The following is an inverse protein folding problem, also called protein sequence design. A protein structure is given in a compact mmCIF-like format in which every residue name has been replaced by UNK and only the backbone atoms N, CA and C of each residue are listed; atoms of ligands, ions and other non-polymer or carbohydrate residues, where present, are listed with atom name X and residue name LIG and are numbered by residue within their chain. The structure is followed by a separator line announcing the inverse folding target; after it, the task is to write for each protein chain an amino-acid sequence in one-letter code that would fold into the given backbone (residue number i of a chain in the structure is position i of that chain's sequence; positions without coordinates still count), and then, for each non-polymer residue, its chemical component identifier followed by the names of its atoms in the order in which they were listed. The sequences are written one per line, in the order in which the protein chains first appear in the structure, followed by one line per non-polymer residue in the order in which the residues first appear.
data_IF_085492262277
#
_entry.id   IF_085492262277
#
_cell.length_a   1.000
_cell.length_b   1.000
_cell.length_c   1.000
_cell.angle_alpha   90.00
_cell.angle_beta   90.00
_cell.angle_gamma   90.00
#
_symmetry.space_group_name_H-M   'P 1'
#
loop_
_entity.id
_entity.type
_entity.pdbx_description
1 polymer ?
#
# COMPACT_ATOMS: atom_id res chain seq x y z
N UNK A 1 -14.00 -9.76 -12.21
CA UNK A 1 -14.62 -8.63 -11.21
C UNK A 1 -13.39 -8.63 -10.05
N UNK A 2 -13.02 -6.89 -9.31
CA UNK A 2 -12.07 -6.79 -8.56
C UNK A 2 -12.36 -7.00 -6.93
N UNK A 3 -12.07 -7.98 -6.23
CA UNK A 3 -11.90 -7.95 -4.83
C UNK A 3 -11.84 -7.21 -3.98
N UNK A 4 -10.98 -6.17 -4.47
CA UNK A 4 -10.39 -5.59 -3.23
C UNK A 4 -10.51 -3.84 -3.88
N UNK A 5 -10.32 -2.57 -3.49
CA UNK A 5 -10.87 -0.89 -3.45
C UNK A 5 -9.70 -0.74 -2.84
N UNK A 6 -9.16 0.30 -3.45
CA UNK A 6 -8.58 1.31 -3.09
C UNK A 6 -8.78 2.89 -3.15
N UNK A 7 -8.94 3.33 -2.28
CA UNK A 7 -9.68 4.91 -2.25
C UNK A 7 -8.20 5.94 -1.28
N UNK A 8 -7.20 6.35 -2.61
CA UNK A 8 -6.53 7.43 -2.29
C UNK A 8 -7.30 9.06 -1.73
N UNK A 9 -6.60 9.57 -0.65
CA UNK A 9 -7.18 10.90 -0.51
C UNK A 9 -7.21 12.11 -1.59
N UNK A 10 -8.53 12.07 -1.82
CA UNK A 10 -8.24 12.94 -3.14
C UNK A 10 -8.54 12.83 -4.90
N UNK A 11 -8.31 11.47 -4.93
CA UNK A 11 -8.46 10.66 -6.06
C UNK A 11 -9.75 9.29 -6.13
N UNK A 12 -10.08 9.37 -7.80
CA UNK A 12 -10.43 8.26 -8.13
C UNK A 12 -10.40 7.03 -7.54
N UNK A 13 -11.29 6.16 -7.27
CA UNK A 13 -11.14 4.54 -6.69
C UNK A 13 -10.38 3.87 -7.97
N UNK A 14 -9.05 2.88 -7.00
CA UNK A 14 -8.72 1.82 -7.98
C UNK A 14 -9.28 0.32 -7.55
N UNK A 15 -9.66 -0.29 -8.34
CA UNK A 15 -9.90 -1.65 -8.21
C UNK A 15 -8.84 -2.61 -8.92
N UNK A 16 -7.98 -2.05 -9.75
CA UNK A 16 -6.81 -2.99 -10.21
C UNK A 16 -5.88 -3.03 -9.67
N UNK A 17 -6.02 -4.51 -8.39
CA UNK A 17 -4.79 -5.12 -8.34
C UNK A 17 -4.29 -6.28 -9.13
N UNK A 18 -3.42 -5.96 -9.52
CA UNK A 18 -2.48 -7.55 -9.84
C UNK A 18 -2.03 -8.75 -8.93
N UNK A 19 -2.68 -9.80 -8.71
CA UNK A 19 -2.03 -11.25 -8.60
C UNK A 19 -0.91 -10.96 -8.45
N UNK A 20 0.23 -10.94 -7.40
CA UNK A 20 1.49 -11.69 -7.65
C UNK A 20 1.55 -13.27 -7.69
N UNK A 21 0.50 -14.31 -6.93
CA UNK A 21 0.26 -15.27 -6.07
C UNK A 21 -1.25 -15.21 -5.93
N UNK A 22 -1.74 -16.75 -6.00
CA UNK A 22 -3.39 -16.96 -5.41
C UNK A 22 -3.78 -16.29 -4.57
N UNK A 23 -2.92 -15.75 -3.31
CA UNK A 23 -3.37 -14.97 -2.04
C UNK A 23 -3.02 -13.94 -1.75
N UNK A 24 -1.86 -13.40 -3.17
CA UNK A 24 -1.22 -11.91 -2.62
C UNK A 24 -1.41 -11.34 -3.70
N UNK A 25 -1.67 -9.62 -3.77
CA UNK A 25 -2.40 -8.85 -4.57
C UNK A 25 -1.67 -7.48 -3.92
N UNK A 26 -1.24 -7.15 -5.66
CA UNK A 26 -0.51 -5.91 -5.15
C UNK A 26 -1.23 -4.10 -5.97
N UNK A 27 -1.13 -3.08 -5.66
CA UNK A 27 -1.42 -2.24 -6.38
C UNK A 27 -0.68 -0.97 -6.51
N UNK A 28 0.24 0.05 -7.20
CA UNK A 28 1.00 0.93 -7.39
C UNK A 28 0.18 2.15 -7.52
N UNK A 29 0.49 2.81 -6.50
CA UNK A 29 -0.08 4.34 -5.87
C UNK A 29 1.17 5.47 -6.44
N UNK A 30 0.45 5.86 -7.76
CA UNK A 30 1.50 6.75 -8.80
C UNK A 30 1.69 8.49 -7.56
N UNK A 31 2.40 8.83 -7.93
CA UNK A 31 2.76 10.20 -7.28
C UNK A 31 2.27 10.43 -5.61
N UNK A 32 2.59 9.15 -4.76
CA UNK A 32 2.45 8.88 -3.53
C UNK A 32 2.86 10.17 -2.20
N UNK A 33 3.80 10.57 -2.97
CA UNK A 33 4.70 12.30 -1.95
C UNK A 33 3.31 13.17 -1.15
N UNK A 34 2.56 13.10 -1.48
CA UNK A 34 1.50 14.07 -1.45
C UNK A 34 0.03 13.04 -0.33
N UNK A 35 0.31 11.60 -0.50
CA UNK A 35 -0.47 10.92 0.01
C UNK A 35 -0.58 11.08 1.53
N UNK A 36 -1.57 11.52 2.40
CA UNK A 36 -1.38 11.22 4.21
C UNK A 36 -2.44 9.87 4.15
N UNK A 37 -3.78 9.93 3.99
CA UNK A 37 -4.40 8.74 3.90
C UNK A 37 -4.95 7.62 2.95
N UNK A 38 -5.24 6.41 2.89
CA UNK A 38 -5.80 6.20 2.25
C UNK A 38 -6.60 4.87 3.23
N UNK A 39 -7.40 4.37 2.11
CA UNK A 39 -8.52 3.32 2.52
C UNK A 39 -8.37 2.35 1.68
N UNK A 40 -8.75 0.94 2.03
CA UNK A 40 -8.98 -0.02 1.62
C UNK A 40 -10.14 -0.71 2.04
N UNK A 41 -10.19 -1.39 0.67
CA UNK A 41 -12.11 -2.42 1.49
C UNK A 41 -12.23 -3.74 0.76
N UNK A 42 -13.33 -4.34 0.64
CA UNK A 42 -14.23 -5.28 -0.53
C UNK A 42 -15.36 -4.35 -0.65
N UNK A 43 -14.70 -4.82 -2.35
CA UNK A 43 -15.96 -4.45 -3.23
C UNK A 43 -17.26 -5.32 -3.12
N UNK A 44 -17.23 -6.28 -2.15
CA UNK A 44 -18.89 -6.58 -1.95
C UNK A 44 -18.62 -7.92 -3.28
N UNK A 45 -18.03 -7.46 -4.34
CA UNK A 45 -18.02 -8.84 -5.25
C UNK A 45 -17.90 -10.11 -5.13
N UNK A 46 -16.87 -10.24 -4.33
CA UNK A 46 -16.16 -11.77 -3.67
C UNK A 46 -15.74 -11.41 -2.49
N UNK A 47 -16.29 -12.08 -1.10
CA UNK A 47 -16.20 -12.73 -0.10
C UNK A 47 -15.01 -13.26 0.14
N UNK A 48 -13.98 -13.04 1.39
CA UNK A 48 -13.07 -13.73 1.77
C UNK A 48 -13.55 -14.81 2.21
N UNK A 49 -12.31 -16.25 1.67
CA UNK A 49 -12.86 -17.60 1.62
C UNK A 49 -12.54 -17.62 3.86
N UNK A 50 -14.24 -18.74 4.36
CA UNK A 50 -14.18 -19.21 5.56
C UNK A 50 -12.73 -19.05 6.55
N UNK A 51 -12.86 -18.52 7.48
CA UNK A 51 -11.42 -18.32 8.59
C UNK A 51 -10.57 -17.39 7.67
N UNK A 52 -10.45 -16.75 6.68
CA UNK A 52 -9.75 -15.97 6.48
C UNK A 52 -9.64 -14.62 6.34
N UNK A 53 -8.40 -13.70 6.20
CA UNK A 53 -8.33 -11.87 6.40
C UNK A 53 -7.11 -11.95 5.71
N UNK A 54 -7.34 -10.51 4.91
CA UNK A 54 -6.52 -9.96 3.89
C UNK A 54 -6.06 -9.39 5.05
N UNK A 55 -4.50 -9.47 5.17
CA UNK A 55 -3.19 -8.54 5.66
C UNK A 55 -2.97 -7.88 4.42
N UNK A 56 -2.86 -6.09 4.86
CA UNK A 56 -2.79 -4.93 4.11
C UNK A 56 -1.12 -4.09 4.56
N UNK A 57 -0.28 -4.59 3.64
CA UNK A 57 1.07 -3.77 3.56
C UNK A 57 1.07 -2.83 2.92
N UNK A 58 1.83 -1.87 3.69
CA UNK A 58 2.36 -0.42 2.34
C UNK A 58 3.82 -0.49 2.04
N UNK A 59 4.19 -0.23 1.08
CA UNK A 59 6.05 -0.54 0.47
C UNK A 59 6.01 0.75 0.19
N UNK A 60 7.29 1.70 0.54
CA UNK A 60 7.95 2.50 -0.52
C UNK A 60 9.01 2.04 -1.51
N UNK A 61 9.09 1.95 -2.72
CA UNK A 61 9.87 1.55 -3.39
C UNK A 61 11.29 2.30 -3.12
N UNK A 62 12.26 1.92 -2.81
CA UNK A 62 13.74 2.83 -2.91
C UNK A 62 14.11 2.15 -3.76
N UNK A 63 14.87 2.95 -4.81
CA UNK A 63 15.86 2.14 -6.21
C UNK A 63 16.84 1.39 -5.64
N UNK A 64 17.65 1.80 -4.39
CA UNK A 64 18.95 0.69 -3.83
C UNK A 64 18.45 0.34 -3.17
N UNK A 65 17.58 -0.21 -2.40
CA UNK A 65 17.13 -1.07 -1.60
C UNK A 65 16.14 -2.26 -1.82
N UNK A 66 15.99 -3.37 -1.54
CA UNK A 66 14.80 -4.40 -1.43
C UNK A 66 13.39 -3.19 -0.79
N UNK A 67 12.23 -3.86 -1.63
CA UNK A 67 11.16 -3.13 -1.07
C UNK A 67 10.66 -3.20 0.16
N UNK A 68 10.59 -2.41 1.25
CA UNK A 68 10.15 -2.26 2.59
C UNK A 68 9.40 -2.41 2.69
N UNK A 69 8.47 -3.56 3.21
CA UNK A 69 6.91 -4.03 3.33
C UNK A 69 6.56 -3.85 4.63
N UNK A 70 5.70 -2.71 5.08
CA UNK A 70 5.21 -2.37 6.45
C UNK A 70 3.65 -2.49 6.47
N UNK A 71 3.25 -3.83 7.61
CA UNK A 71 2.20 -4.10 7.66
C UNK A 71 0.98 -3.11 8.43
N UNK A 72 0.18 -2.47 7.40
CA UNK A 72 -0.86 -1.32 8.22
C UNK A 72 -1.78 -2.02 8.67
N UNK A 73 -2.40 -3.36 8.57
CA UNK A 73 -3.91 -3.67 9.23
C UNK A 73 -4.29 -4.84 8.87
N UNK A 74 -5.52 -5.11 8.82
CA UNK A 74 -6.46 -6.28 8.10
C UNK A 74 -7.50 -5.89 7.62
N UNK A 75 -7.46 -6.75 6.78
CA UNK A 75 -9.70 -6.57 6.55
C UNK A 75 -10.30 -7.93 6.51
N UNK A 76 -11.18 -7.77 6.78
CA UNK A 76 -12.31 -9.28 6.57
C UNK A 76 -13.52 -9.60 6.66
N UNK A 77 -14.13 -10.33 6.27
CA UNK A 77 -15.50 -10.09 5.96
C UNK A 77 -16.71 -9.43 6.95
N UNK A 78 -15.92 -9.60 8.57
CA UNK A 78 -16.68 -9.38 9.59
C UNK A 78 -15.76 -7.34 9.48
N UNK A 79 -14.92 -7.22 9.09
CA UNK A 79 -14.35 -5.56 9.22
C UNK A 79 -13.98 -5.53 7.43
N UNK A 80 -15.09 -5.30 6.25
CA UNK A 80 -14.54 -5.33 5.04
C UNK A 80 -13.81 -3.91 4.76
N UNK A 81 -13.84 -3.11 5.53
CA UNK A 81 -12.84 -1.68 5.17
C UNK A 81 -11.81 -1.19 6.77
N UNK A 82 -10.95 -0.36 5.93
CA UNK A 82 -10.17 0.09 7.19
C UNK A 82 -9.14 1.30 6.25
N UNK A 83 -9.28 2.51 6.98
CA UNK A 83 -8.15 3.64 6.78
C UNK A 83 -7.27 3.84 7.00
N UNK A 84 -6.19 3.73 6.86
CA UNK A 84 -4.60 3.32 6.95
C UNK A 84 -4.09 5.14 7.08
N UNK A 85 -3.28 5.64 8.24
CA UNK A 85 -2.58 7.38 7.86
C UNK A 85 -1.11 6.97 7.57
N UNK A 86 -0.41 6.74 6.16
CA UNK A 86 0.98 6.78 5.52
C UNK A 86 1.52 7.78 5.46
N UNK A 87 1.14 8.99 6.03
CA UNK A 87 2.26 10.40 6.39
C UNK A 87 3.55 10.01 7.29
N UNK A 88 3.28 9.33 8.34
CA UNK A 88 4.24 8.94 9.27
C UNK A 88 4.97 8.10 8.88
N UNK A 89 4.59 7.29 8.01
CA UNK A 89 5.64 5.63 7.95
C UNK A 89 6.41 6.46 6.40
N UNK A 90 6.56 7.29 6.21
CA UNK A 90 7.18 7.77 5.01
C UNK A 90 8.14 8.96 6.05
N UNK A 91 8.33 9.25 6.91
CA UNK A 91 9.50 10.40 7.38
C UNK A 91 10.34 9.02 8.60
N UNK A 92 9.59 7.61 9.00
CA UNK A 92 10.55 7.21 9.22
C UNK A 92 11.69 6.89 7.87
N UNK A 93 11.12 6.19 6.90
CA UNK A 93 11.88 5.94 5.92
C UNK A 93 13.24 7.20 5.38
N UNK A 94 12.44 8.29 4.98
CA UNK A 94 13.44 9.64 4.94
C UNK A 94 14.46 9.53 6.12
N UNK A 95 14.00 9.74 7.09
CA UNK A 95 15.56 9.76 8.40
C UNK A 95 16.31 8.54 8.28
N UNK A 96 16.10 7.68 7.32
CA UNK A 96 17.19 6.49 7.26
C UNK A 96 18.35 7.23 5.71
N UNK A 97 17.64 8.13 5.16
CA UNK A 97 18.45 8.50 3.95
C UNK A 97 19.59 9.82 4.55
N UNK A 98 18.90 10.04 5.50
CA UNK A 98 19.98 11.74 6.16
C UNK A 98 21.52 11.39 6.11
N UNK A 99 21.93 10.11 5.90
CA UNK A 99 23.39 9.96 6.42
C UNK A 99 23.86 10.09 4.48
N UNK A 100 23.33 9.90 3.12
CA UNK A 100 23.91 10.21 1.94
C UNK A 100 23.89 11.52 1.41
N UNK A 101 23.89 13.12 2.00
CA UNK A 101 22.93 13.72 1.62
C UNK A 101 24.18 15.04 1.43
N UNK A 102 25.50 14.26 1.35
CA UNK A 102 26.90 15.48 0.87
C UNK A 102 26.85 15.58 -0.64
N UNK A 103 27.01 14.51 -1.51
CA UNK A 103 27.14 14.93 -3.41
C UNK A 103 26.54 13.38 -3.80
N UNK A 104 24.94 13.50 -3.93
CA UNK A 104 24.52 12.64 -4.89
C UNK A 104 22.99 12.69 -5.16
N UNK A 105 22.45 13.15 -6.74
CA UNK A 105 21.01 12.80 -6.75
C UNK A 105 20.67 11.74 -6.50
N UNK A 106 19.60 12.38 -5.43
CA UNK A 106 18.49 11.19 -5.14
C UNK A 106 17.72 10.89 -6.35
N UNK A 107 17.45 9.60 -6.98
CA UNK A 107 16.72 9.37 -7.84
C UNK A 107 15.71 8.63 -6.84
N UNK A 108 14.21 9.97 -7.10
CA UNK A 108 13.28 10.33 -5.76
C UNK A 108 12.09 9.34 -6.73
N UNK A 109 11.67 8.01 -5.84
CA UNK A 109 10.62 7.14 -6.47
C UNK A 109 9.35 7.88 -5.78
N UNK A 110 8.65 8.44 -6.73
CA UNK A 110 7.22 9.22 -6.57
C UNK A 110 5.76 7.97 -6.07
N UNK A 111 6.29 6.49 -6.48
CA UNK A 111 4.98 5.50 -6.38
C UNK A 111 5.29 5.05 -5.18
N UNK A 112 4.52 4.48 -4.35
CA UNK A 112 3.88 3.79 -3.51
C UNK A 112 3.62 2.71 -4.56
N UNK A 113 3.64 1.36 -3.04
CA UNK A 113 2.79 0.32 -3.18
C UNK A 113 2.06 -0.57 -2.71
N UNK A 114 0.94 -1.12 -2.34
CA UNK A 114 -0.36 -1.35 -1.19
C UNK A 114 -0.21 -2.97 -1.69
N UNK A 115 0.13 -3.89 -0.97
CA UNK A 115 -0.07 -5.22 -1.10
C UNK A 115 -1.21 -5.55 0.24
N UNK A 116 -1.99 -6.69 -0.27
CA UNK A 116 -3.08 -7.86 0.18
C UNK A 116 -2.55 -8.71 0.21
N UNK A 117 -2.52 -9.94 1.55
CA UNK A 117 -2.02 -11.19 1.31
C UNK A 117 -3.14 -11.47 2.18
N UNK A 118 -4.30 -12.76 1.61
CA UNK A 118 -5.10 -13.33 2.12
C UNK A 118 -4.75 -14.30 2.86
#
# INVERSE_FOLDING_TARGET
MAMFGLIVSGRLVQTEFQPITTTQFVTTINDADNINHIVVFLTGAVPFPEGTAGQVYFSWPDPNAPPNWQPLGYISNQKPSAIYKISSLKKLEEMGDYSNLMFGQSHIVHNAQIGISI
#
